data_IF_878193105787
#
_entry.id   IF_878193105787
#
_cell.length_a   1.000
_cell.length_b   1.000
_cell.length_c   1.000
_cell.angle_alpha   90.00
_cell.angle_beta   90.00
_cell.angle_gamma   90.00
#
_symmetry.space_group_name_H-M   'P 1'
#
loop_
_entity.id
_entity.type
_entity.pdbx_description
1 polymer ?
#
# COMPACT_ATOMS: atom_id res chain seq x y z
N UNK A 1 1.94 0.90 -35.81
CA UNK A 1 1.68 0.37 -34.26
C UNK A 1 0.90 0.39 -33.49
N UNK A 2 -0.53 -0.75 -33.42
CA UNK A 2 -1.47 -0.32 -32.97
C UNK A 2 -1.17 -0.63 -31.55
N UNK A 3 -1.47 -0.50 -30.31
CA UNK A 3 -1.66 -0.42 -29.35
C UNK A 3 -2.63 -0.99 -28.66
N UNK A 4 -2.53 -2.07 -27.15
CA UNK A 4 -3.38 -2.75 -27.09
C UNK A 4 -4.56 -1.47 -26.16
N UNK A 5 -5.79 -1.61 -25.94
CA UNK A 5 -6.60 -0.59 -25.14
C UNK A 5 -6.09 -0.89 -24.00
N UNK A 6 -6.09 0.31 -22.93
CA UNK A 6 -5.73 0.00 -21.92
C UNK A 6 -6.99 0.14 -20.51
N UNK A 7 -6.52 -0.69 -19.74
CA UNK A 7 -7.78 -1.28 -18.69
C UNK A 7 -7.68 0.15 -17.98
N UNK A 8 -9.48 0.66 -17.08
CA UNK A 8 -9.04 1.55 -15.93
C UNK A 8 -10.02 3.31 -16.95
N UNK A 9 -10.21 3.57 -15.47
CA UNK A 9 -10.66 5.13 -15.85
C UNK A 9 -9.84 5.76 -16.98
N UNK A 10 -10.34 6.75 -17.52
CA UNK A 10 -9.78 7.51 -18.64
C UNK A 10 -9.06 8.83 -17.22
N UNK A 11 -7.80 9.25 -17.53
CA UNK A 11 -7.13 10.22 -16.30
C UNK A 11 -7.95 11.25 -16.07
N UNK A 12 -8.61 11.95 -17.07
CA UNK A 12 -9.47 12.84 -17.05
C UNK A 12 -10.44 13.26 -16.89
N UNK A 13 -11.32 11.46 -16.55
CA UNK A 13 -12.54 11.49 -15.92
C UNK A 13 -12.44 10.87 -14.50
N UNK A 14 -10.88 10.22 -13.70
CA UNK A 14 -10.47 10.00 -12.81
C UNK A 14 -10.19 11.32 -11.93
N UNK A 15 -9.55 12.75 -12.56
CA UNK A 15 -9.44 14.03 -11.96
C UNK A 15 -10.44 14.60 -12.25
N UNK A 16 -11.76 14.57 -12.56
CA UNK A 16 -13.06 14.89 -12.28
C UNK A 16 -13.85 14.45 -10.95
N UNK A 17 -13.38 13.21 -11.45
CA UNK A 17 -14.54 12.32 -10.15
C UNK A 17 -13.70 12.40 -8.51
N UNK A 18 -12.15 13.34 -8.61
CA UNK A 18 -11.44 13.68 -7.57
C UNK A 18 -11.59 14.96 -7.43
N UNK A 19 -12.43 15.38 -7.89
CA UNK A 19 -12.74 16.97 -7.26
C UNK A 19 -11.03 17.85 -7.76
N UNK A 20 -10.17 17.83 -8.56
CA UNK A 20 -9.34 18.05 -9.11
C UNK A 20 -9.37 19.71 -9.81
N UNK A 21 -8.43 20.79 -9.33
CA UNK A 21 -8.79 22.04 -10.36
C UNK A 21 -8.39 21.99 -11.71
N UNK A 22 -8.87 22.59 -12.58
CA UNK A 22 -8.58 22.81 -13.98
C UNK A 22 -6.82 22.43 -14.48
N UNK A 23 -6.08 23.35 -14.08
CA UNK A 23 -4.79 23.81 -13.99
C UNK A 23 -3.78 22.76 -13.15
N UNK A 24 -4.28 21.64 -12.04
CA UNK A 24 -3.59 21.37 -11.26
C UNK A 24 -2.35 20.85 -11.82
N UNK A 25 -1.20 20.41 -10.52
CA UNK A 25 -0.08 20.58 -10.41
C UNK A 25 0.63 18.65 -10.38
N UNK A 26 1.51 18.87 -10.06
CA UNK A 26 1.72 17.29 -9.12
C UNK A 26 2.03 17.79 -7.74
N UNK A 27 2.20 18.76 -6.99
CA UNK A 27 1.74 18.71 -5.51
C UNK A 27 0.48 18.83 -5.53
N UNK A 28 -0.54 19.08 -6.55
CA UNK A 28 -1.78 18.58 -6.07
C UNK A 28 -2.19 17.22 -5.66
N UNK A 29 -1.44 16.34 -6.90
CA UNK A 29 -1.76 15.03 -6.29
C UNK A 29 -1.23 14.43 -5.06
N UNK A 30 0.20 15.37 -4.72
CA UNK A 30 1.22 14.76 -3.76
C UNK A 30 0.12 15.24 -2.47
N UNK A 31 -0.63 16.06 -2.50
CA UNK A 31 -1.22 16.62 -1.42
C UNK A 31 -2.38 15.61 -1.33
N UNK A 32 -3.03 15.47 -2.17
CA UNK A 32 -4.48 14.43 -2.44
C UNK A 32 -4.21 13.01 -1.54
N UNK A 33 -2.92 12.58 -2.38
CA UNK A 33 -2.36 11.60 -1.83
C UNK A 33 -2.34 11.44 -0.66
N UNK A 34 -1.54 12.55 0.18
CA UNK A 34 -1.33 12.21 1.59
C UNK A 34 -2.65 12.84 2.68
N UNK A 35 -3.45 13.55 2.27
CA UNK A 35 -5.01 13.43 2.71
C UNK A 35 -5.66 12.35 2.68
N UNK A 36 -5.32 11.19 1.97
CA UNK A 36 -6.16 10.11 2.04
C UNK A 36 -5.36 9.29 2.55
N UNK A 37 -3.81 8.94 2.77
CA UNK A 37 -2.89 8.54 3.46
C UNK A 37 -3.36 8.60 5.17
N UNK A 38 -3.74 9.88 5.71
CA UNK A 38 -3.74 10.34 6.82
C UNK A 38 -4.92 10.23 6.98
N UNK A 39 -5.86 10.18 6.07
CA UNK A 39 -7.34 9.75 6.10
C UNK A 39 -7.58 8.37 6.70
N UNK A 40 -7.13 7.57 6.96
CA UNK A 40 -6.60 6.26 6.65
C UNK A 40 -5.44 5.68 8.17
N UNK A 41 -5.39 6.98 9.07
CA UNK A 41 -4.16 7.22 10.01
C UNK A 41 -3.21 6.63 9.71
N UNK A 42 -2.37 6.37 8.38
CA UNK A 42 -0.65 6.85 8.05
C UNK A 42 -0.14 8.00 9.01
N UNK A 43 0.82 7.76 9.61
CA UNK A 43 1.89 9.10 9.97
C UNK A 43 3.25 9.18 8.98
N UNK A 44 2.98 10.33 8.19
CA UNK A 44 3.19 10.69 7.40
C UNK A 44 4.42 11.94 6.93
N UNK A 45 5.33 12.53 6.68
CA UNK A 45 5.48 14.11 5.76
C UNK A 45 5.72 14.26 4.64
N UNK A 46 5.34 15.32 4.21
CA UNK A 46 5.41 15.64 3.07
C UNK A 46 6.53 16.54 2.47
N UNK A 47 7.04 16.32 1.54
CA UNK A 47 8.62 17.50 1.59
C UNK A 47 9.82 17.42 2.05
N UNK A 48 10.16 16.07 2.39
CA UNK A 48 11.08 15.62 3.02
C UNK A 48 12.16 15.55 2.19
N UNK A 49 13.00 16.95 3.10
CA UNK A 49 14.78 17.51 2.22
C UNK A 49 15.62 16.05 2.79
N UNK A 50 16.92 16.48 1.73
CA UNK A 50 17.78 15.07 2.47
C UNK A 50 19.28 15.78 1.39
N UNK A 51 20.17 15.20 2.20
CA UNK A 51 21.49 15.12 1.43
C UNK A 51 21.74 14.44 0.08
N UNK A 52 21.72 14.41 -0.75
CA UNK A 52 22.40 13.71 -2.07
C UNK A 52 23.92 13.14 -2.13
N UNK A 53 24.10 11.66 -2.43
CA UNK A 53 25.58 11.46 -2.69
C UNK A 53 26.44 12.08 -3.45
N UNK A 54 27.37 13.42 -3.41
CA UNK A 54 27.77 13.91 -4.60
C UNK A 54 27.30 15.51 -4.44
N UNK A 55 26.55 15.99 -2.72
CA UNK A 55 26.46 17.54 -2.10
C UNK A 55 25.79 17.92 -3.06
N UNK A 56 24.36 17.55 -3.44
CA UNK A 56 23.56 18.32 -4.36
C UNK A 56 22.48 17.93 -2.60
N UNK A 57 20.91 18.70 -2.86
CA UNK A 57 20.19 18.08 -1.94
C UNK A 57 18.80 17.79 -3.08
N UNK A 58 18.09 16.70 -2.39
CA UNK A 58 16.87 16.48 -2.42
C UNK A 58 15.62 16.48 -2.15
N UNK A 59 14.18 16.34 -2.13
CA UNK A 59 13.32 16.20 -1.59
C UNK A 59 12.65 14.94 -1.99
N UNK A 60 12.02 14.47 -1.02
CA UNK A 60 11.06 13.13 -1.23
C UNK A 60 9.87 13.47 -0.96
N UNK A 61 8.82 13.50 -1.82
CA UNK A 61 7.62 14.19 -2.14
C UNK A 61 6.75 13.52 -0.67
N UNK A 62 6.46 11.96 -0.47
CA UNK A 62 5.75 11.79 0.97
C UNK A 62 6.57 10.14 1.11
N UNK A 63 6.77 10.74 2.50
CA UNK A 63 7.56 9.38 3.65
C UNK A 63 6.45 9.17 4.53
N UNK A 64 6.31 7.57 4.28
CA UNK A 64 5.72 7.26 5.59
C UNK A 64 6.27 6.80 6.77
N UNK A 65 5.74 6.96 8.35
CA UNK A 65 6.60 6.45 9.36
C UNK A 65 6.01 5.35 10.02
N UNK A 66 6.57 4.77 10.45
CA UNK A 66 6.11 3.53 11.39
C UNK A 66 7.13 3.39 12.67
N UNK A 67 6.88 3.26 13.76
CA UNK A 67 7.05 3.62 15.21
C UNK A 67 8.41 4.98 15.11
N UNK A 68 8.14 5.81 14.64
CA UNK A 68 9.27 7.18 14.19
C UNK A 68 10.38 6.60 13.67
N UNK A 69 10.27 5.75 12.63
CA UNK A 69 11.51 5.21 11.83
C UNK A 69 10.29 5.67 10.56
N UNK A 70 11.34 5.84 9.11
CA UNK A 70 11.03 6.33 7.94
C UNK A 70 10.17 4.24 7.53
N UNK A 71 9.35 4.22 7.14
CA UNK A 71 9.03 2.78 6.58
C UNK A 71 9.01 2.36 5.21
N UNK A 72 8.57 3.76 4.73
CA UNK A 72 8.12 3.69 3.11
C UNK A 72 8.08 5.26 2.48
N UNK A 73 9.19 5.23 1.42
CA UNK A 73 8.81 6.23 0.07
C UNK A 73 8.06 6.43 -0.59
N UNK A 74 7.34 7.54 -0.96
CA UNK A 74 6.08 7.29 -2.25
C UNK A 74 6.92 9.23 -3.01
N UNK A 75 7.55 8.37 -4.13
CA UNK A 75 7.33 9.00 -5.22
C UNK A 75 6.26 9.40 -5.91
N UNK A 76 6.01 10.65 -6.23
CA UNK A 76 4.74 11.02 -7.14
C UNK A 76 5.09 12.29 -8.10
N UNK A 77 4.50 11.72 -9.40
CA UNK A 77 4.71 12.17 -10.83
C UNK A 77 3.34 12.27 -11.31
N UNK A 78 3.01 13.60 -11.94
CA UNK A 78 1.57 13.86 -12.60
C UNK A 78 0.78 12.45 -13.78
N UNK A 79 2.11 12.14 -14.18
CA UNK A 79 1.55 11.00 -15.53
C UNK A 79 3.17 10.52 -14.88
N UNK A 80 2.95 8.98 -15.20
CA UNK A 80 3.90 7.93 -15.42
C UNK A 80 4.14 7.20 -16.78
N UNK A 81 4.73 8.55 -17.86
CA UNK A 81 5.31 8.00 -18.78
C UNK A 81 6.12 7.05 -18.86
N UNK A 82 7.15 7.07 -20.04
CA UNK A 82 8.10 6.20 -19.70
C UNK A 82 9.36 7.44 -19.34
N UNK A 83 9.25 8.77 -18.93
CA UNK A 83 10.42 9.50 -18.40
C UNK A 83 10.36 9.29 -16.98
N UNK A 84 8.85 9.74 -16.52
CA UNK A 84 8.08 9.76 -15.24
C UNK A 84 8.96 8.20 -14.75
N UNK A 85 8.23 7.16 -15.55
CA UNK A 85 9.03 5.76 -14.37
C UNK A 85 10.79 5.81 -14.69
N UNK A 86 11.52 6.28 -15.50
CA UNK A 86 13.13 6.10 -15.39
C UNK A 86 13.93 7.66 -14.39
N UNK A 87 12.90 8.70 -14.26
CA UNK A 87 13.64 9.28 -13.34
C UNK A 87 12.74 9.15 -11.81
N UNK A 88 11.40 9.04 -12.06
CA UNK A 88 11.03 8.64 -10.83
C UNK A 88 11.34 7.35 -9.93
N UNK A 89 11.22 6.40 -10.43
CA UNK A 89 12.14 5.07 -9.98
C UNK A 89 13.45 5.23 -9.88
N UNK A 90 14.79 5.96 -10.22
CA UNK A 90 15.53 6.43 -9.39
C UNK A 90 15.40 7.65 -8.42
N UNK A 91 14.94 8.39 -8.55
CA UNK A 91 14.52 8.64 -7.40
C UNK A 91 14.01 8.12 -5.72
N UNK A 92 13.39 7.54 -6.12
CA UNK A 92 12.67 6.87 -5.28
C UNK A 92 13.47 5.96 -4.65
N UNK A 93 14.13 4.94 -5.71
CA UNK A 93 15.59 4.10 -4.66
C UNK A 93 16.86 4.88 -3.74
N UNK A 94 16.60 6.32 -4.41
CA UNK A 94 18.14 6.67 -3.66
C UNK A 94 17.35 7.08 -2.16
N UNK A 95 16.01 7.68 -2.82
CA UNK A 95 15.47 8.40 -1.23
C UNK A 95 15.28 7.68 -0.38
N UNK A 96 14.64 6.30 -0.48
CA UNK A 96 14.43 5.01 0.62
C UNK A 96 15.61 4.53 0.76
N UNK A 97 16.97 5.10 0.15
CA UNK A 97 18.45 4.10 0.76
C UNK A 97 18.89 5.53 1.52
N UNK A 98 18.66 7.14 1.15
CA UNK A 98 19.23 8.04 2.33
C UNK A 98 18.39 7.53 3.58
N UNK A 99 17.16 7.70 3.49
CA UNK A 99 16.20 7.92 4.09
C UNK A 99 16.45 6.51 5.44
N UNK A 100 16.68 5.84 4.78
CA UNK A 100 16.80 4.51 5.33
C UNK A 100 15.33 3.60 5.93
N UNK A 101 14.31 4.14 4.59
CA UNK A 101 13.21 3.29 4.79
C UNK A 101 13.20 2.12 4.68
N UNK A 102 12.49 0.94 5.37
CA UNK A 102 12.47 -0.35 5.51
C UNK A 102 11.79 -1.12 3.93
N UNK A 103 10.67 -0.36 3.82
CA UNK A 103 10.05 -0.74 2.70
C UNK A 103 10.12 -0.59 1.44
N UNK A 104 9.74 -1.37 0.24
CA UNK A 104 9.82 -0.96 -1.26
C UNK A 104 9.65 0.52 -1.13
N UNK A 105 9.92 1.20 -2.48
CA UNK A 105 9.63 2.91 -2.77
C UNK A 105 8.63 2.27 -3.50
N UNK A 106 7.42 3.63 -3.75
CA UNK A 106 6.44 3.33 -4.39
C UNK A 106 6.54 4.34 -5.63
N UNK A 107 6.71 4.58 -6.42
CA UNK A 107 6.15 5.48 -7.52
C UNK A 107 4.53 5.69 -8.20
N UNK A 108 4.06 6.65 -8.06
CA UNK A 108 2.79 7.00 -7.80
C UNK A 108 2.01 8.07 -8.72
N UNK A 109 1.14 7.81 -9.81
CA UNK A 109 0.80 8.94 -10.67
C UNK A 109 -0.45 8.17 -11.26
N UNK A 110 -0.71 9.11 -11.88
CA UNK A 110 -1.89 9.00 -13.12
C UNK A 110 -0.94 8.38 -14.61
N UNK A 111 -2.02 6.88 -15.23
CA UNK A 111 -1.52 6.64 -16.47
C UNK A 111 -1.54 7.70 -17.48
N UNK A 112 -0.57 7.77 -18.42
CA UNK A 112 -0.86 8.65 -20.09
C UNK A 112 -2.03 8.60 -20.14
N UNK A 113 -2.77 9.58 -20.92
CA UNK A 113 -3.79 9.64 -21.89
C UNK A 113 -3.48 9.12 -23.20
N UNK A 114 -2.43 9.17 -23.66
CA UNK A 114 -2.21 8.37 -24.91
C UNK A 114 -1.99 7.02 -24.22
N UNK A 115 -2.86 5.69 -25.47
CA UNK A 115 -1.92 4.83 -25.65
C UNK A 115 -0.23 4.47 -25.81
N UNK A 116 -0.02 4.79 -26.40
CA UNK A 116 1.11 4.86 -26.72
C UNK A 116 1.96 5.70 -25.98
N UNK A 117 2.10 6.59 -25.08
CA UNK A 117 2.87 6.88 -23.74
C UNK A 117 2.56 5.82 -22.58
N UNK A 118 1.13 5.10 -22.63
CA UNK A 118 1.47 4.35 -21.67
C UNK A 118 1.88 3.33 -22.23
N UNK A 119 2.11 2.71 -22.89
CA UNK A 119 3.15 1.14 -23.50
C UNK A 119 4.00 1.87 -23.29
N UNK A 120 4.61 2.92 -23.50
CA UNK A 120 6.52 3.57 -23.64
C UNK A 120 6.07 3.20 -22.19
N UNK A 121 5.61 3.38 -21.45
CA UNK A 121 5.46 4.00 -19.50
C UNK A 121 6.02 2.52 -19.31
N UNK A 122 5.02 1.59 -19.35
CA UNK A 122 4.78 0.13 -19.30
C UNK A 122 6.27 -0.78 -19.64
N UNK A 123 6.82 -0.09 -21.09
CA UNK A 123 8.00 -0.96 -21.34
C UNK A 123 9.08 -0.49 -20.87
N UNK A 124 9.20 0.95 -20.04
CA UNK A 124 10.36 1.78 -19.53
C UNK A 124 10.34 0.82 -17.90
N UNK A 125 9.02 0.51 -17.55
CA UNK A 125 8.81 -0.45 -16.67
C UNK A 125 9.34 -1.62 -16.32
N UNK A 126 9.32 -2.46 -17.30
CA UNK A 126 10.04 -3.67 -17.53
C UNK A 126 11.76 -3.81 -17.85
N UNK A 127 12.42 -2.32 -18.48
CA UNK A 127 13.62 -2.13 -18.51
C UNK A 127 14.08 -1.68 -17.18
N UNK A 128 13.79 -0.93 -16.49
CA UNK A 128 14.01 -0.21 -15.17
C UNK A 128 13.90 -0.61 -14.14
N UNK A 129 14.79 -2.10 -14.12
CA UNK A 129 15.02 -3.37 -12.95
C UNK A 129 13.74 -3.54 -11.73
N UNK A 130 12.89 -4.50 -12.77
CA UNK A 130 11.39 -4.41 -12.08
C UNK A 130 11.33 -4.92 -11.02
N UNK A 131 12.00 -5.11 -9.80
CA UNK A 131 11.82 -5.47 -8.21
C UNK A 131 12.64 -4.41 -7.22
N UNK A 132 12.50 -2.85 -7.57
CA UNK A 132 13.07 -2.32 -6.60
C UNK A 132 12.08 -1.82 -6.30
N UNK A 133 10.91 -1.22 -7.17
CA UNK A 133 10.49 0.18 -6.99
C UNK A 133 8.56 -0.63 -7.31
N UNK A 134 7.65 -0.04 -6.45
CA UNK A 134 6.28 -0.53 -6.38
C UNK A 134 6.23 1.11 -7.93
N UNK A 135 5.28 0.26 -8.24
CA UNK A 135 4.60 1.58 -9.68
C UNK A 135 2.94 1.14 -9.61
N UNK A 136 2.00 2.46 -9.06
CA UNK A 136 0.86 2.75 -8.96
C UNK A 136 0.06 3.47 -10.06
N UNK A 137 -0.59 3.03 -10.91
CA UNK A 137 -1.26 3.75 -11.64
C UNK A 137 -3.04 4.16 -10.93
N UNK A 138 -2.43 5.68 -10.63
CA UNK A 138 -4.05 5.99 -9.37
C UNK A 138 -5.50 5.55 -9.93
N UNK A 139 -5.24 5.78 -11.61
CA UNK A 139 -6.77 5.93 -12.10
C UNK A 139 -6.96 4.13 -12.79
N UNK A 140 -5.84 3.24 -12.32
CA UNK A 140 -6.07 1.96 -13.02
C UNK A 140 -6.25 1.16 -11.76
N UNK A 141 -5.74 1.80 -10.11
CA UNK A 141 -6.18 0.47 -9.24
C UNK A 141 -7.66 1.45 -8.25
N UNK A 142 -8.31 0.52 -8.35
CA UNK A 142 -9.55 0.65 -7.60
C UNK A 142 -9.34 0.90 -5.99
N UNK A 143 -8.82 0.68 -5.55
CA UNK A 143 -7.88 1.41 -4.45
C UNK A 143 -8.07 2.82 -4.00
N UNK A 144 -7.72 3.54 -5.29
CA UNK A 144 -7.21 5.01 -5.11
C UNK A 144 -8.42 5.54 -5.94
N UNK A 145 -9.75 4.90 -6.43
CA UNK A 145 -10.88 5.62 -6.91
C UNK A 145 -10.94 6.48 -6.39
N UNK A 146 -11.59 7.54 -6.47
CA UNK A 146 -12.21 8.78 -6.10
C UNK A 146 -13.51 7.79 -5.47
N UNK A 147 -14.13 8.12 -4.18
CA UNK A 147 -15.67 7.51 -3.77
C UNK A 147 -16.25 8.74 -4.11
N UNK A 148 -17.35 8.72 -4.96
CA UNK A 148 -18.51 9.81 -5.30
C UNK A 148 -18.79 10.50 -4.10
N UNK A 149 -18.66 11.69 -4.15
CA UNK A 149 -19.02 12.84 -2.98
C UNK A 149 -19.07 12.14 -1.83
N UNK A 150 -18.25 12.98 -0.56
CA UNK A 150 -18.55 13.47 0.62
C UNK A 150 -17.71 14.16 1.13
N UNK A 151 -17.59 15.91 1.31
CA UNK A 151 -16.58 16.24 1.98
C UNK A 151 -16.85 15.87 3.30
N UNK A 152 -15.49 15.66 3.77
CA UNK A 152 -15.40 15.07 5.53
C UNK A 152 -16.91 14.65 6.04
N UNK A 153 -17.06 13.31 5.45
CA UNK A 153 -17.74 12.28 6.70
C UNK A 153 -17.05 10.85 6.70
N UNK A 154 -16.98 10.71 7.71
CA UNK A 154 -16.25 9.16 8.15
C UNK A 154 -17.81 7.70 8.04
N UNK A 155 -17.53 6.97 8.04
CA UNK A 155 -18.14 5.79 7.94
C UNK A 155 -19.40 5.23 6.68
N UNK A 156 -19.03 4.75 6.00
CA UNK A 156 -19.55 3.30 6.11
C UNK A 156 -19.44 2.60 4.39
N UNK A 157 -17.93 2.49 3.78
CA UNK A 157 -17.93 0.79 3.23
C UNK A 157 -16.74 -0.22 3.71
N UNK A 158 -17.24 -0.37 4.81
CA UNK A 158 -16.70 -1.92 5.23
C UNK A 158 -17.11 -2.64 3.87
N UNK A 159 -16.16 -3.54 3.57
CA UNK A 159 -15.91 -5.18 2.97
C UNK A 159 -16.10 -4.59 1.48
N UNK A 160 -14.82 -4.60 1.15
CA UNK A 160 -13.87 -5.10 0.08
C UNK A 160 -13.19 -4.63 -0.24
N UNK A 161 -12.07 -5.46 -0.33
CA UNK A 161 -10.42 -5.44 -0.81
C UNK A 161 -9.58 -4.69 -0.05
N UNK A 162 -9.49 -4.77 0.86
CA UNK A 162 -8.49 -4.09 1.75
C UNK A 162 -6.89 -4.93 2.25
N UNK A 163 -6.77 -5.52 0.67
CA UNK A 163 -5.12 -6.06 0.74
C UNK A 163 -3.84 -5.24 0.77
N UNK A 164 -4.09 -3.91 1.57
CA UNK A 164 -2.80 -3.58 1.96
C UNK A 164 -2.45 -3.96 3.26
N UNK A 165 -4.03 -3.88 4.12
CA UNK A 165 -3.70 -4.19 5.76
C UNK A 165 -3.39 -5.63 6.06
N UNK A 166 -3.74 -6.63 5.21
CA UNK A 166 -3.69 -8.05 5.73
C UNK A 166 -2.54 -8.18 6.16
N UNK A 167 -1.43 -7.66 5.88
CA UNK A 167 0.25 -8.60 6.26
C UNK A 167 0.63 -7.56 7.24
N UNK A 168 0.79 -6.12 7.60
CA UNK A 168 0.81 -5.54 8.62
C UNK A 168 -0.25 -5.86 9.70
N UNK A 169 -1.18 -5.39 9.99
CA UNK A 169 -2.04 -5.44 11.15
C UNK A 169 -2.00 -7.10 11.64
N UNK A 170 -1.55 -8.00 11.07
CA UNK A 170 -1.34 -9.51 11.68
C UNK A 170 0.18 -9.80 12.15
N UNK A 171 1.42 -9.27 11.38
CA UNK A 171 2.05 -9.39 12.06
C UNK A 171 2.60 -8.05 13.66
N UNK A 172 2.15 -6.52 13.50
CA UNK A 172 2.31 -6.38 14.63
C UNK A 172 1.52 -7.11 15.58
N UNK A 173 0.23 -7.19 15.74
CA UNK A 173 -0.62 -7.70 16.37
C UNK A 173 -0.11 -8.94 16.93
N UNK A 174 -0.26 -10.20 16.29
CA UNK A 174 0.42 -11.24 16.91
C UNK A 174 1.89 -11.29 17.04
N UNK A 175 2.84 -10.24 16.87
CA UNK A 175 4.01 -10.15 17.33
C UNK A 175 4.28 -9.67 18.94
N UNK A 176 2.95 -8.89 19.02
CA UNK A 176 2.68 -8.21 20.45
C UNK A 176 2.04 -9.11 21.05
N UNK A 177 0.86 -9.82 20.72
CA UNK A 177 0.29 -11.08 21.34
C UNK A 177 1.44 -12.04 21.50
N UNK A 178 2.19 -12.78 20.47
CA UNK A 178 3.33 -13.56 20.98
C UNK A 178 4.20 -12.90 22.34
N UNK A 179 4.99 -11.87 22.32
CA UNK A 179 4.97 -10.89 22.95
C UNK A 179 5.36 -10.82 24.32
N UNK A 180 3.77 -10.23 24.73
CA UNK A 180 3.15 -10.43 25.75
C UNK A 180 3.04 -11.72 26.31
N UNK A 181 2.32 -12.89 26.02
CA UNK A 181 2.31 -13.85 26.34
C UNK A 181 3.42 -14.59 26.26
N UNK A 182 4.93 -14.49 25.69
CA UNK A 182 6.20 -14.96 25.85
C UNK A 182 6.35 -14.33 27.26
N UNK A 183 6.24 -13.29 27.85
CA UNK A 183 6.56 -12.43 29.20
C UNK A 183 5.51 -13.66 30.21
N UNK A 184 4.35 -13.60 29.98
CA UNK A 184 3.09 -13.83 31.45
C UNK A 184 3.62 -15.66 31.38
N UNK A 185 4.02 -15.68 30.60
CA UNK A 185 4.59 -17.62 29.77
C UNK A 185 5.58 -17.28 31.21
N UNK A 186 6.83 -16.78 30.11
CA UNK A 186 8.16 -16.63 31.12
C UNK A 186 8.13 -16.74 32.64
N UNK A 187 7.32 -15.83 33.20
CA UNK A 187 6.64 -15.50 34.18
C UNK A 187 6.13 -16.77 35.36
N UNK A 188 5.24 -17.54 34.72
CA UNK A 188 4.61 -18.57 34.96
C UNK A 188 5.36 -19.87 35.12
N UNK A 189 6.08 -19.82 33.92
CA UNK A 189 6.79 -21.29 33.05
C UNK A 189 7.89 -21.73 34.39
N UNK A 190 8.63 -20.94 34.13
CA UNK A 190 9.74 -20.86 35.37
C UNK A 190 9.20 -21.58 36.48
N UNK A 191 8.20 -21.37 37.39
CA UNK A 191 7.62 -21.94 38.72
C UNK A 191 7.08 -24.12 37.77
N UNK A 192 6.78 -24.22 36.52
CA UNK A 192 6.09 -25.76 36.42
C UNK A 192 7.24 -26.44 36.44
N UNK A 193 7.56 -27.78 36.53
CA UNK A 193 8.21 -28.90 36.15
C UNK A 193 7.66 -29.03 34.84
N UNK A 194 8.69 -29.81 34.02
CA UNK A 194 9.41 -29.98 32.65
C UNK A 194 8.28 -30.85 31.88
N UNK A 195 7.40 -31.49 32.64
CA UNK A 195 6.10 -31.69 31.54
C UNK A 195 4.85 -30.97 31.33
N UNK A 196 4.73 -30.01 32.93
CA UNK A 196 3.77 -28.92 33.11
C UNK A 196 4.07 -27.91 31.96
N UNK A 197 5.74 -27.41 31.61
CA UNK A 197 6.26 -27.01 30.23
C UNK A 197 5.56 -27.30 29.12
N UNK A 198 6.07 -28.25 29.24
CA UNK A 198 5.65 -29.05 27.47
C UNK A 198 4.23 -29.30 27.32
N UNK A 199 3.26 -29.24 27.75
CA UNK A 199 1.81 -29.15 27.51
C UNK A 199 1.91 -27.95 27.19
N UNK A 200 2.21 -26.76 28.21
CA UNK A 200 1.95 -25.24 28.11
C UNK A 200 2.15 -25.06 26.57
N UNK A 201 3.41 -25.72 26.27
CA UNK A 201 4.17 -25.20 25.12
C UNK A 201 2.89 -25.69 23.78
N UNK A 202 3.28 -26.76 24.01
CA UNK A 202 1.87 -27.29 22.86
C UNK A 202 0.73 -26.49 22.83
N UNK A 203 -0.02 -26.61 23.73
CA UNK A 203 -1.16 -26.03 23.78
C UNK A 203 -0.95 -24.75 23.07
N UNK A 204 -0.07 -23.38 23.00
CA UNK A 204 -0.16 -22.32 22.95
C UNK A 204 0.41 -22.33 21.10
N UNK A 205 1.07 -23.35 20.95
CA UNK A 205 1.60 -23.69 19.79
C UNK A 205 0.22 -23.78 19.15
N UNK A 206 -0.67 -25.05 19.52
CA UNK A 206 -2.32 -25.52 18.96
C UNK A 206 -3.15 -24.39 18.93
N UNK A 207 -2.90 -23.30 20.02
CA UNK A 207 -4.17 -22.34 19.90
C UNK A 207 -3.40 -21.10 18.75
N UNK A 208 -2.43 -21.14 18.57
CA UNK A 208 -1.66 -20.08 17.38
C UNK A 208 -2.41 -20.66 15.89
N UNK A 209 -1.92 -22.46 15.85
CA UNK A 209 -2.69 -22.81 14.68
C UNK A 209 -4.24 -22.59 14.44
N UNK A 210 -4.97 -22.74 15.42
CA UNK A 210 -6.48 -22.73 15.32
C UNK A 210 -6.81 -21.37 15.11
N UNK A 211 -6.32 -20.58 15.89
CA UNK A 211 -6.26 -18.80 15.29
C UNK A 211 -6.38 -19.03 13.85
N UNK A 212 -5.34 -19.22 13.16
CA UNK A 212 -4.56 -18.95 11.95
C UNK A 212 -5.33 -19.70 11.16
N UNK A 213 -5.99 -20.68 11.52
CA UNK A 213 -7.14 -21.87 10.47
C UNK A 213 -8.02 -21.33 10.48
N UNK A 214 -8.80 -20.54 11.65
CA UNK A 214 -10.50 -20.29 11.75
C UNK A 214 -10.19 -18.98 11.12
N UNK A 215 -9.29 -18.13 11.23
CA UNK A 215 -9.31 -16.62 10.02
C UNK A 215 -9.05 -17.04 8.49
N UNK A 216 -7.91 -18.28 8.54
CA UNK A 216 -8.32 -18.75 7.15
C UNK A 216 -9.18 -18.92 6.36
N UNK A 217 -9.79 -20.28 7.30
CA UNK A 217 -11.55 -20.06 7.08
C UNK A 217 -12.68 -19.57 6.69
N UNK A 218 -12.32 -18.48 7.17
CA UNK A 218 -13.55 -17.17 7.02
C UNK A 218 -12.94 -16.28 5.94
N UNK A 219 -12.13 -16.14 5.41
CA UNK A 219 -11.86 -15.68 4.05
C UNK A 219 -12.26 -16.17 2.71
N UNK A 220 -11.90 -17.49 2.60
CA UNK A 220 -12.42 -18.51 2.03
C UNK A 220 -14.19 -18.57 1.87
N UNK A 221 -14.96 -18.66 2.85
CA UNK A 221 -16.35 -18.62 3.39
C UNK A 221 -16.81 -17.01 2.64
N UNK A 222 -16.19 -15.93 2.87
CA UNK A 222 -16.21 -14.63 2.53
C UNK A 222 -15.84 -14.60 0.75
N UNK A 223 -15.12 -15.43 0.43
CA UNK A 223 -14.73 -15.26 -1.02
C UNK A 223 -15.61 -16.21 -2.05
N UNK A 224 -16.13 -17.02 -1.37
CA UNK A 224 -17.40 -18.38 -1.87
C UNK A 224 -18.76 -17.49 -2.06
N UNK A 225 -18.80 -16.27 -0.98
CA UNK A 225 -20.17 -15.70 -0.79
C UNK A 225 -20.03 -14.21 -1.82
N UNK A 226 -18.98 -13.87 -1.66
CA UNK A 226 -19.06 -13.12 -2.97
C UNK A 226 -18.84 -13.31 -4.30
N UNK A 227 -18.10 -14.57 -4.72
CA UNK A 227 -18.48 -15.07 -6.12
C UNK A 227 -20.30 -15.49 -6.75
N UNK A 228 -20.42 -16.27 -5.30
CA UNK A 228 -22.37 -16.29 -5.11
C UNK A 228 -23.22 -15.45 -5.85
N UNK A 229 -23.00 -14.05 -5.21
CA UNK A 229 -23.44 -13.37 -5.03
C UNK A 229 -23.64 -12.00 -6.53
N UNK A 230 -22.11 -12.02 -7.18
CA UNK A 230 -21.74 -11.52 -8.06
C UNK A 230 -22.37 -12.44 -9.67
N UNK A 231 -22.28 -13.73 -9.58
CA UNK A 231 -23.17 -14.64 -10.74
C UNK A 231 -24.68 -14.35 -10.10
N UNK A 232 -25.06 -14.03 -9.39
CA UNK A 232 -26.85 -13.77 -9.31
C UNK A 232 -26.93 -12.78 -10.11
N UNK A 233 -26.24 -11.59 -10.03
CA UNK A 233 -26.57 -10.19 -10.50
C UNK A 233 -26.35 -9.81 -11.69
N UNK A 234 -25.41 -11.06 -12.22
CA UNK A 234 -25.10 -11.18 -14.15
C UNK A 234 -26.09 -11.76 -14.50
N UNK A 235 -27.16 -12.07 -13.68
CA UNK A 235 -28.59 -12.89 -14.61
C UNK A 235 -29.89 -12.29 -14.30
N UNK A 236 -29.99 -10.66 -14.08
CA UNK A 236 -30.77 -10.09 -14.19
C UNK A 236 -30.67 -8.97 -14.82
#
# INVERSE_FOLDING_TARGET
>A
MIYPKREGIDPRDWLKQANFPSNWKELDLQQWIADRLRSQGYDLKEGVWMDLPGGGKGQADIVLYYDGKPWQVLEVKKIINREGVLLGTNQARAYTSILGATEQPLLMGLAPWSEKEYWSGKNAINLSAHNQVGIIFLNEDDRWFPAPNEGIAQTQHRDNNFNFQFKLLNLGLINSLLSNCYSLINRGINKLNWKKKAIAIITLCFISFLLSWFHGSKAIETYRDINNNNVQEQCR
#
